data_IF_399648596432
#
_entry.id   IF_399648596432
#
_cell.length_a   1.000
_cell.length_b   1.000
_cell.length_c   1.000
_cell.angle_alpha   90.00
_cell.angle_beta   90.00
_cell.angle_gamma   90.00
#
_symmetry.space_group_name_H-M   'P 1'
#
loop_
_entity.id
_entity.type
_entity.pdbx_description
1 polymer ?
#
# COMPACT_ATOMS: atom_id res chain seq x y z
N UNK A 1 -27.63 16.61 13.49
CA UNK A 1 -28.73 15.61 12.63
C UNK A 1 -27.57 14.48 12.19
N UNK A 2 -27.65 13.11 12.53
CA UNK A 2 -26.72 11.90 12.16
C UNK A 2 -27.28 10.91 11.42
N UNK A 3 -26.20 10.39 10.34
CA UNK A 3 -27.03 9.22 10.18
C UNK A 3 -25.82 7.59 10.57
N UNK A 4 -26.17 6.39 10.42
CA UNK A 4 -25.65 5.03 10.75
C UNK A 4 -24.15 5.06 10.24
N UNK A 5 -23.70 5.38 8.99
CA UNK A 5 -22.62 5.38 8.82
C UNK A 5 -21.75 6.90 8.99
N UNK A 6 -22.22 7.52 9.15
CA UNK A 6 -21.69 8.87 9.61
C UNK A 6 -21.17 9.14 10.91
N UNK A 7 -21.92 8.13 12.06
CA UNK A 7 -21.66 7.72 13.00
C UNK A 7 -20.87 6.74 13.35
N UNK A 8 -19.89 6.31 12.15
CA UNK A 8 -19.03 5.22 12.10
C UNK A 8 -19.56 3.98 11.86
N UNK A 9 -20.95 3.30 11.99
CA UNK A 9 -21.44 2.26 12.03
C UNK A 9 -22.22 2.15 10.73
N UNK A 10 -21.78 0.72 9.99
CA UNK A 10 -22.32 0.13 8.77
C UNK A 10 -23.36 0.26 8.38
N UNK A 11 -24.24 0.65 7.71
CA UNK A 11 -25.77 0.35 6.98
C UNK A 11 -26.48 -0.93 7.63
N UNK A 12 -26.86 -1.20 8.47
CA UNK A 12 -27.33 -2.62 8.61
C UNK A 12 -28.72 -3.37 7.90
N UNK A 13 -29.06 -2.23 6.62
CA UNK A 13 -29.95 -2.61 5.42
C UNK A 13 -31.78 -2.76 6.58
N UNK A 14 -31.61 -1.70 6.98
CA UNK A 14 -33.21 -1.49 8.19
C UNK A 14 -34.11 -1.56 7.55
N UNK A 15 -34.13 -1.25 6.19
CA UNK A 15 -34.89 -0.56 5.09
C UNK A 15 -35.28 -2.08 4.24
N UNK A 16 -34.78 -3.34 4.35
CA UNK A 16 -34.52 -3.56 3.73
C UNK A 16 -35.45 -5.06 4.22
N UNK A 17 -36.45 -5.97 3.33
CA UNK A 17 -37.19 -7.23 3.52
C UNK A 17 -36.19 -8.37 4.25
N UNK A 18 -36.88 -8.66 6.03
CA UNK A 18 -36.04 -9.71 6.19
C UNK A 18 -35.21 -9.35 6.99
N UNK A 19 -35.35 -7.76 7.42
CA UNK A 19 -34.14 -7.11 8.49
C UNK A 19 -34.99 -8.12 9.99
N UNK A 20 -34.11 -8.43 11.07
CA UNK A 20 -33.07 -8.18 11.03
C UNK A 20 -31.93 -9.86 11.03
N UNK A 21 -32.72 -10.48 10.65
CA UNK A 21 -31.94 -11.79 10.55
C UNK A 21 -31.37 -12.06 8.88
N UNK A 22 -31.68 -11.28 7.95
CA UNK A 22 -31.40 -11.42 6.58
C UNK A 22 -29.94 -11.18 6.75
N UNK A 23 -29.66 -9.59 7.89
CA UNK A 23 -28.24 -9.24 7.51
C UNK A 23 -27.63 -9.72 9.00
N UNK A 24 -28.19 -10.39 9.92
CA UNK A 24 -27.06 -11.00 11.17
C UNK A 24 -25.78 -11.73 10.48
N UNK A 25 -24.74 -11.74 10.74
CA UNK A 25 -24.24 -10.99 11.70
C UNK A 25 -24.08 -9.46 11.21
N UNK A 26 -24.54 -8.32 11.72
CA UNK A 26 -24.19 -6.95 11.25
C UNK A 26 -22.64 -6.42 11.30
N UNK A 27 -21.77 -7.31 11.43
CA UNK A 27 -20.55 -6.80 11.10
C UNK A 27 -19.40 -7.75 10.35
N UNK A 28 -20.39 -8.80 9.41
CA UNK A 28 -19.86 -9.29 8.68
C UNK A 28 -19.89 -8.29 7.19
N UNK A 29 -18.42 -8.80 6.32
CA UNK A 29 -18.73 -8.39 4.75
C UNK A 29 -20.14 -9.07 3.76
N UNK A 30 -21.05 -7.84 3.35
CA UNK A 30 -21.97 -8.33 2.57
C UNK A 30 -21.56 -9.95 1.80
N UNK A 31 -22.42 -10.62 1.54
CA UNK A 31 -22.25 -11.71 0.69
C UNK A 31 -22.47 -11.76 -0.89
N UNK A 32 -21.77 -11.17 -1.65
CA UNK A 32 -22.00 -11.09 -3.09
C UNK A 32 -21.62 -9.84 -3.88
N UNK A 33 -21.08 -8.74 -2.72
CA UNK A 33 -20.84 -7.62 -3.23
C UNK A 33 -19.23 -8.27 -3.43
N UNK A 34 -18.91 -7.66 -4.83
CA UNK A 34 -17.75 -7.51 -5.37
C UNK A 34 -17.16 -6.10 -5.54
N UNK A 35 -16.18 -5.63 -5.06
CA UNK A 35 -15.99 -4.21 -5.32
C UNK A 35 -15.73 -4.47 -6.50
N UNK A 36 -15.97 -3.19 -7.41
CA UNK A 36 -16.34 -3.35 -9.03
C UNK A 36 -14.96 -2.47 -9.12
N UNK A 37 -13.96 -2.90 -10.35
CA UNK A 37 -12.76 -2.54 -10.81
C UNK A 37 -11.68 -3.22 -9.82
N UNK A 38 -10.74 -3.91 -10.65
CA UNK A 38 -9.37 -5.01 -9.78
C UNK A 38 -9.28 -5.15 -8.30
N UNK A 39 -10.61 -5.83 -7.56
CA UNK A 39 -10.71 -5.74 -6.48
C UNK A 39 -10.76 -4.56 -5.35
N UNK A 40 -10.88 -3.33 -5.62
CA UNK A 40 -9.84 -2.16 -4.99
C UNK A 40 -8.87 -1.75 -5.71
N UNK A 41 -8.89 -0.16 -6.31
CA UNK A 41 -7.96 -0.21 -6.45
C UNK A 41 -6.75 0.07 -5.67
N UNK A 42 -7.27 0.44 -3.96
CA UNK A 42 -6.23 0.20 -3.39
C UNK A 42 -5.27 -1.04 -3.28
N UNK A 43 -5.93 -2.10 -3.47
CA UNK A 43 -5.17 -3.39 -3.04
C UNK A 43 -4.29 -3.29 -4.47
N UNK A 44 -4.72 -2.92 -5.22
CA UNK A 44 -3.72 -2.99 -6.91
C UNK A 44 -2.62 -2.19 -6.93
N UNK A 45 -2.87 -0.75 -6.55
CA UNK A 45 -1.49 -0.03 -6.14
C UNK A 45 -0.90 -0.47 -5.35
N UNK A 46 -1.28 -1.12 -3.97
CA UNK A 46 -0.47 -1.49 -2.73
C UNK A 46 0.66 -3.14 -3.67
N UNK A 47 -0.23 -3.47 -4.53
CA UNK A 47 0.81 -4.91 -4.67
C UNK A 47 1.98 -4.53 -5.79
N UNK A 48 1.39 -3.29 -6.89
CA UNK A 48 2.18 -2.73 -7.65
C UNK A 48 3.63 -2.13 -6.91
N UNK A 49 3.07 -1.06 -6.19
CA UNK A 49 4.20 -0.29 -5.26
C UNK A 49 4.94 -1.19 -4.64
N UNK A 50 4.46 -2.25 -3.89
CA UNK A 50 5.38 -2.82 -3.17
C UNK A 50 6.15 -3.69 -3.94
N UNK A 51 5.86 -4.14 -5.12
CA UNK A 51 7.00 -4.98 -6.47
C UNK A 51 7.74 -4.04 -6.64
N UNK A 52 7.87 -3.03 -6.77
CA UNK A 52 8.40 -1.40 -7.60
C UNK A 52 8.90 -1.22 -6.43
N UNK A 53 8.96 -1.44 -4.98
CA UNK A 53 9.72 -0.67 -3.76
C UNK A 53 10.27 -1.82 -3.60
N UNK A 54 10.33 -2.86 -3.45
CA UNK A 54 11.43 -4.01 -3.43
C UNK A 54 12.23 -4.28 -4.71
N UNK A 55 11.83 -3.95 -5.90
CA UNK A 55 12.78 -3.98 -6.65
C UNK A 55 13.85 -2.46 -6.69
N UNK A 56 13.27 -1.80 -6.40
CA UNK A 56 14.33 -0.37 -6.33
C UNK A 56 15.48 -0.69 -5.31
N UNK A 57 14.86 -1.13 -3.80
CA UNK A 57 15.46 -1.52 -2.97
C UNK A 57 16.94 -2.35 -3.20
N UNK A 58 16.09 -3.35 -3.66
CA UNK A 58 17.35 -4.65 -4.17
C UNK A 58 18.27 -4.19 -5.56
N UNK A 59 18.05 -3.25 -6.48
CA UNK A 59 18.91 -2.53 -7.29
C UNK A 59 19.72 -1.46 -6.44
N UNK A 60 19.76 -1.14 -5.60
CA UNK A 60 20.40 -0.19 -5.01
C UNK A 60 21.17 -0.96 -3.90
N UNK A 61 21.04 -1.85 -3.34
CA UNK A 61 21.45 -2.42 -2.33
C UNK A 61 22.47 -3.45 -3.13
N UNK A 62 22.56 -3.90 -4.69
CA UNK A 62 23.06 -4.31 -5.76
C UNK A 62 24.24 -3.38 -5.74
N UNK A 63 23.77 -1.99 -6.26
CA UNK A 63 25.06 -1.63 -6.89
C UNK A 63 26.09 -0.97 -5.89
N UNK A 64 25.43 -0.97 -4.64
CA UNK A 64 26.26 -0.26 -3.39
C UNK A 64 27.20 -2.02 -3.21
N UNK A 65 26.84 -2.64 -3.42
CA UNK A 65 27.69 -4.31 -2.77
C UNK A 65 28.83 -3.93 -4.06
N UNK A 66 28.51 -3.84 -4.40
CA UNK A 66 29.59 -4.24 -5.83
C UNK A 66 30.16 -3.49 -6.19
N UNK A 67 29.78 -1.91 -5.74
CA UNK A 67 31.13 -0.77 -5.64
C UNK A 67 31.38 -0.93 -4.67
N UNK A 68 31.07 -1.02 -3.63
CA UNK A 68 32.02 -1.10 -2.48
C UNK A 68 33.07 -2.39 -2.50
N UNK A 69 32.86 -3.50 -3.20
CA UNK A 69 33.71 -4.60 -3.98
C UNK A 69 34.66 -4.47 -4.76
N UNK A 70 34.31 -3.63 -5.58
CA UNK A 70 35.14 -2.48 -6.81
C UNK A 70 36.32 -1.65 -6.43
N UNK A 71 36.06 -1.05 -4.78
CA UNK A 71 37.23 -0.14 -4.42
C UNK A 71 37.20 0.88 -4.94
N UNK A 72 35.45 1.45 -5.63
CA UNK A 72 35.09 2.73 -6.26
C UNK A 72 34.79 3.90 -5.02
N UNK A 73 34.11 3.17 -3.97
CA UNK A 73 33.51 3.86 -2.62
C UNK A 73 34.45 4.96 -2.04
N UNK A 74 36.03 4.48 -1.75
CA UNK A 74 37.15 5.40 -1.45
C UNK A 74 37.22 6.45 -2.60
N UNK A 75 36.81 6.20 -4.01
CA UNK A 75 37.36 7.36 -5.07
C UNK A 75 35.85 8.45 -5.42
N UNK A 76 35.09 7.83 -5.05
CA UNK A 76 33.78 8.48 -4.99
C UNK A 76 33.89 9.69 -3.80
N UNK A 77 34.43 9.00 -2.81
CA UNK A 77 34.07 10.28 -1.54
C UNK A 77 35.04 10.92 -2.03
N UNK A 78 36.18 10.77 -2.34
CA UNK A 78 37.53 11.63 -2.58
C UNK A 78 36.84 12.86 -3.59
N UNK A 79 36.11 12.10 -4.61
CA UNK A 79 35.31 13.19 -5.46
C UNK A 79 34.65 13.82 -5.00
N UNK A 80 33.45 13.50 -4.16
CA UNK A 80 32.70 14.21 -3.45
C UNK A 80 32.96 14.95 -2.36
N UNK A 81 34.15 15.31 -1.87
CA UNK A 81 35.27 15.88 -0.75
C UNK A 81 35.87 16.90 -1.64
N UNK A 82 36.19 16.96 -2.94
CA UNK A 82 37.01 17.79 -3.98
C UNK A 82 35.62 18.49 -4.42
N UNK A 83 34.92 18.17 -4.89
CA UNK A 83 33.33 19.17 -5.23
C UNK A 83 32.73 20.04 -4.01
N UNK A 84 32.65 19.18 -3.15
CA UNK A 84 32.50 20.54 -1.84
C UNK A 84 33.35 21.36 -1.56
N UNK A 85 34.77 21.64 -1.79
CA UNK A 85 35.82 22.34 -1.47
C UNK A 85 35.65 23.71 -2.62
N UNK A 86 35.15 23.72 -3.43
CA UNK A 86 35.12 25.25 -4.44
C UNK A 86 33.78 26.16 -3.68
#
# INVERSE_FOLDING_TARGET
>A
MSWCVQSGYGCTGCTEPGWPDAFSPMRAVLPGISIPVFKGVETTADKIGAALGVATAAGIGIHLAASAMKGRIKKDEEKEKSQNSI
#
